data_IF_545121899708
#
_entry.id   IF_545121899708
#
_cell.length_a   1.000
_cell.length_b   1.000
_cell.length_c   1.000
_cell.angle_alpha   90.00
_cell.angle_beta   90.00
_cell.angle_gamma   90.00
#
_symmetry.space_group_name_H-M   'P 1'
#
loop_
_entity.id
_entity.type
_entity.pdbx_description
1 polymer ?
#
# COMPACT_ATOMS: atom_id res chain seq x y z
N UNK A 1 -32.06 39.85 20.23
CA UNK A 1 -31.82 38.33 20.67
C UNK A 1 -30.36 37.96 20.17
N UNK A 2 -29.31 37.96 20.71
CA UNK A 2 -28.23 36.96 20.19
C UNK A 2 -28.15 35.35 21.00
N UNK A 3 -28.38 34.38 19.39
CA UNK A 3 -28.16 33.11 20.35
C UNK A 3 -26.77 32.95 19.36
N UNK A 4 -26.14 32.00 19.88
CA UNK A 4 -24.54 32.21 19.13
C UNK A 4 -24.55 30.90 18.27
N UNK A 5 -24.47 30.65 17.09
CA UNK A 5 -24.11 29.48 16.00
C UNK A 5 -22.93 29.26 16.65
N UNK A 6 -23.01 28.25 17.59
CA UNK A 6 -22.07 26.89 17.92
C UNK A 6 -21.68 25.69 17.16
N UNK A 7 -22.32 25.67 15.88
CA UNK A 7 -22.51 24.81 15.19
C UNK A 7 -20.65 24.47 14.60
N UNK A 8 -20.51 23.42 15.52
CA UNK A 8 -19.34 22.91 14.98
C UNK A 8 -20.42 21.92 13.61
N UNK A 9 -19.70 21.88 12.22
CA UNK A 9 -20.30 21.35 11.35
C UNK A 9 -20.04 20.09 11.96
N UNK A 10 -20.93 18.93 11.63
CA UNK A 10 -20.77 17.55 12.12
C UNK A 10 -19.81 16.84 11.34
N UNK A 11 -19.08 16.23 12.17
CA UNK A 11 -17.63 15.79 11.47
C UNK A 11 -18.34 14.40 10.91
N UNK A 12 -18.33 14.37 9.25
CA UNK A 12 -18.93 13.81 8.73
C UNK A 12 -18.03 12.69 8.04
N UNK A 13 -17.78 11.30 8.67
CA UNK A 13 -16.54 10.56 8.50
C UNK A 13 -17.21 9.45 7.48
N UNK A 14 -16.24 9.09 6.32
CA UNK A 14 -16.25 8.39 5.26
C UNK A 14 -16.34 6.89 5.45
N UNK A 15 -16.62 5.99 5.08
CA UNK A 15 -16.31 4.81 5.15
C UNK A 15 -15.88 4.10 3.48
N UNK A 16 -14.98 3.68 3.63
CA UNK A 16 -14.25 3.19 2.61
C UNK A 16 -13.55 2.00 2.71
N UNK A 17 -13.75 0.61 1.92
CA UNK A 17 -13.20 -0.47 2.11
C UNK A 17 -13.06 -0.56 3.55
N UNK A 18 -14.33 -0.74 4.15
CA UNK A 18 -14.11 -0.88 5.99
C UNK A 18 -13.35 -0.29 6.47
N UNK A 19 -12.65 0.99 5.96
CA UNK A 19 -11.63 1.98 6.79
C UNK A 19 -12.76 3.29 7.11
N UNK A 20 -12.35 3.55 7.74
CA UNK A 20 -12.98 5.03 8.01
C UNK A 20 -12.09 6.30 8.15
N UNK A 21 -12.71 7.25 7.24
CA UNK A 21 -11.71 8.48 7.02
C UNK A 21 -12.97 9.67 7.49
N UNK A 22 -11.48 10.82 7.38
CA UNK A 22 -12.41 12.06 8.44
C UNK A 22 -12.79 13.31 7.14
N UNK A 23 -13.37 13.82 7.43
CA UNK A 23 -13.94 15.07 6.20
C UNK A 23 -12.51 15.62 5.94
N UNK A 24 -12.68 15.68 4.61
CA UNK A 24 -11.24 16.27 3.55
C UNK A 24 -10.26 15.30 4.03
N UNK A 25 -10.01 14.16 4.19
CA UNK A 25 -9.01 13.29 4.46
C UNK A 25 -8.66 13.14 3.20
N UNK A 26 -7.51 12.71 1.96
CA UNK A 26 -7.21 12.14 0.88
C UNK A 26 -5.98 10.54 1.17
N UNK A 27 -6.72 9.61 0.42
CA UNK A 27 -6.06 8.39 0.47
C UNK A 27 -6.18 7.77 -1.12
N UNK A 28 -5.25 6.55 -1.35
CA UNK A 28 -5.43 5.71 -2.66
C UNK A 28 -6.27 4.71 -2.30
N UNK A 29 -7.34 4.48 -3.62
CA UNK A 29 -8.30 3.65 -3.88
C UNK A 29 -7.33 1.77 -3.64
N UNK A 30 -7.83 1.40 -3.70
CA UNK A 30 -8.14 -0.24 -3.21
C UNK A 30 -7.03 -0.99 -4.75
N UNK A 31 -7.19 0.01 -5.60
CA UNK A 31 -6.63 -0.34 -6.87
C UNK A 31 -5.22 0.66 -6.87
N UNK A 32 -4.64 0.87 -6.01
CA UNK A 32 -3.34 1.64 -5.86
C UNK A 32 -2.74 2.82 -6.69
N UNK A 33 -3.89 3.27 -7.23
CA UNK A 33 -3.54 4.41 -8.40
C UNK A 33 -4.50 5.48 -7.96
N UNK A 34 -5.85 5.02 -7.92
CA UNK A 34 -7.37 6.22 -7.89
C UNK A 34 -6.66 7.25 -6.64
N UNK A 35 -6.63 8.24 -6.54
CA UNK A 35 -7.02 9.23 -5.06
C UNK A 35 -8.17 9.56 -4.54
N UNK A 36 -8.62 8.88 -3.49
CA UNK A 36 -9.55 9.45 -3.00
C UNK A 36 -9.81 10.52 -2.03
N UNK A 37 -10.96 11.29 -2.01
CA UNK A 37 -11.22 12.41 -1.11
C UNK A 37 -12.63 12.12 -0.32
N UNK A 38 -12.18 12.62 1.25
CA UNK A 38 -13.82 12.26 1.95
C UNK A 38 -14.41 13.34 1.91
N UNK A 39 -15.51 14.22 1.02
CA UNK A 39 -15.95 14.69 1.61
C UNK A 39 -17.93 15.08 1.94
N UNK A 40 -17.83 15.43 2.97
CA UNK A 40 -19.63 15.34 3.45
C UNK A 40 -20.13 13.77 3.81
N UNK A 41 -19.28 13.32 4.01
CA UNK A 41 -19.91 11.97 4.48
C UNK A 41 -19.69 10.56 2.89
N UNK A 42 -18.88 11.38 1.80
CA UNK A 42 -18.55 11.01 0.35
C UNK A 42 -17.13 10.43 -0.22
N UNK A 43 -17.09 9.33 -0.38
CA UNK A 43 -15.94 9.53 -1.14
C UNK A 43 -15.78 9.46 -2.86
N UNK A 44 -15.41 10.52 -2.57
CA UNK A 44 -15.00 10.53 -4.23
C UNK A 44 -13.67 10.56 -4.80
N UNK A 45 -13.31 9.55 -5.81
CA UNK A 45 -12.34 8.81 -6.40
C UNK A 45 -12.11 9.30 -7.79
N UNK A 46 -10.73 9.78 -8.41
CA UNK A 46 -10.24 10.08 -9.37
C UNK A 46 -10.60 8.95 -10.27
N UNK A 47 -10.94 8.42 -11.63
CA UNK A 47 -11.19 7.51 -12.61
C UNK A 47 -10.26 7.31 -13.53
N UNK A 48 -8.97 7.64 -12.82
CA UNK A 48 -8.07 7.18 -13.50
C UNK A 48 -7.32 6.05 -14.43
N UNK A 49 -7.38 5.31 -15.85
CA UNK A 49 -7.09 3.99 -15.61
C UNK A 49 -5.83 3.80 -15.42
N UNK A 50 -5.46 3.04 -14.50
CA UNK A 50 -4.06 2.83 -13.82
C UNK A 50 -3.31 2.27 -14.36
N UNK A 51 -1.97 2.61 -14.79
CA UNK A 51 -0.99 2.02 -15.42
C UNK A 51 -1.19 0.64 -15.46
N UNK A 52 -1.03 -0.09 -16.66
CA UNK A 52 -0.81 -2.10 -16.43
C UNK A 52 0.30 -2.13 -15.71
N UNK A 53 -0.52 -2.42 -14.52
CA UNK A 53 0.96 -3.47 -13.56
C UNK A 53 1.37 -4.47 -14.63
N UNK A 54 2.76 -3.62 -14.06
CA UNK A 54 3.65 -4.72 -14.75
C UNK A 54 3.75 -5.93 -14.27
N UNK A 55 3.38 -6.74 -14.88
CA UNK A 55 3.18 -8.39 -13.62
C UNK A 55 4.58 -8.66 -14.04
N UNK A 56 5.22 -9.70 -12.65
CA UNK A 56 6.54 -10.18 -12.54
C UNK A 56 6.04 -11.15 -12.38
N UNK A 57 7.23 -12.28 -12.12
CA UNK A 57 7.22 -13.87 -11.61
C UNK A 57 7.17 -15.09 -13.07
N UNK A 58 6.21 -15.51 -12.51
CA UNK A 58 5.75 -16.99 -14.12
C UNK A 58 5.12 -16.08 -15.05
N UNK A 59 5.39 -16.38 -16.23
CA UNK A 59 6.94 -17.09 -16.98
C UNK A 59 7.57 -15.62 -16.94
N UNK A 60 9.61 -15.95 -16.42
CA UNK A 60 10.10 -14.89 -15.51
C UNK A 60 10.32 -13.83 -16.41
N UNK A 61 9.10 -12.97 -15.72
CA UNK A 61 9.48 -11.22 -16.31
C UNK A 61 9.83 -11.05 -15.33
N UNK A 62 11.25 -10.61 -15.33
CA UNK A 62 12.06 -9.30 -14.48
C UNK A 62 11.46 -8.10 -14.63
N UNK A 63 11.39 -7.48 -13.14
CA UNK A 63 11.16 -6.04 -13.03
C UNK A 63 12.63 -5.30 -13.19
N UNK A 64 12.52 -3.95 -13.80
CA UNK A 64 13.67 -3.01 -14.37
C UNK A 64 14.25 -2.92 -12.58
N UNK A 65 15.72 -2.41 -12.92
CA UNK A 65 16.89 -2.37 -11.88
C UNK A 65 16.26 -1.70 -10.70
N UNK A 66 15.91 -0.64 -10.30
CA UNK A 66 15.03 0.23 -9.49
C UNK A 66 13.52 -0.40 -8.96
N UNK A 67 13.40 -1.66 -9.34
CA UNK A 67 11.97 -2.07 -9.23
C UNK A 67 12.23 -3.56 -8.58
N UNK A 68 11.72 -4.17 -7.70
CA UNK A 68 10.88 -5.48 -7.37
C UNK A 68 9.91 -5.86 -7.60
N UNK A 69 9.64 -7.61 -7.71
CA UNK A 69 8.17 -8.12 -7.65
C UNK A 69 8.09 -8.24 -6.52
N UNK A 70 6.73 -7.45 -6.37
CA UNK A 70 6.04 -7.76 -5.24
C UNK A 70 5.05 -8.73 -5.35
N UNK A 71 5.15 -10.13 -4.58
CA UNK A 71 4.04 -11.10 -4.63
C UNK A 71 3.07 -11.11 -2.94
N UNK A 72 2.14 -11.94 -3.05
CA UNK A 72 1.30 -11.79 -2.19
C UNK A 72 2.08 -12.52 -0.61
N UNK A 73 1.88 -12.03 0.45
CA UNK A 73 2.66 -12.75 1.58
C UNK A 73 2.11 -14.08 1.60
N UNK A 74 3.58 -14.99 1.64
CA UNK A 74 3.52 -16.49 1.60
C UNK A 74 3.39 -17.02 0.22
N UNK A 75 3.04 -16.23 -0.44
CA UNK A 75 3.52 -16.41 -2.17
C UNK A 75 5.04 -16.92 -2.62
N UNK A 76 5.86 -16.87 -1.91
CA UNK A 76 7.21 -17.47 -2.55
C UNK A 76 7.38 -18.31 -3.47
N UNK A 77 7.87 -18.61 -4.66
CA UNK A 77 8.47 -19.89 -5.70
C UNK A 77 8.71 -19.11 -6.65
N UNK A 78 8.90 -20.02 -7.45
CA UNK A 78 8.64 -19.89 -9.45
C UNK A 78 7.53 -19.91 -9.56
N UNK A 79 6.52 -20.18 -9.14
CA UNK A 79 5.31 -19.77 -9.91
C UNK A 79 4.29 -18.81 -9.36
N UNK A 80 5.40 -17.77 -8.45
CA UNK A 80 4.62 -16.47 -7.71
C UNK A 80 4.54 -15.30 -9.03
N UNK A 81 3.18 -15.22 -9.01
CA UNK A 81 3.15 -13.87 -9.57
C UNK A 81 2.84 -12.45 -9.06
N UNK A 82 3.50 -11.87 -9.79
CA UNK A 82 3.46 -10.57 -8.58
C UNK A 82 3.12 -9.19 -9.66
N UNK A 83 3.40 -8.09 -8.89
CA UNK A 83 3.38 -6.61 -9.88
C UNK A 83 4.72 -6.20 -9.45
N UNK A 84 5.71 -5.20 -10.33
CA UNK A 84 6.88 -4.52 -10.66
C UNK A 84 6.42 -3.51 -9.41
N UNK A 85 7.08 -3.29 -8.47
CA UNK A 85 6.82 -2.13 -7.24
C UNK A 85 7.99 -1.43 -7.38
N UNK A 86 8.05 -0.16 -7.41
CA UNK A 86 9.53 1.00 -7.04
C UNK A 86 10.28 0.21 -5.57
N UNK A 87 11.40 0.16 -5.99
CA UNK A 87 12.35 -0.17 -4.44
C UNK A 87 11.86 1.11 -3.65
N UNK A 88 11.54 1.19 -2.62
CA UNK A 88 11.95 2.60 -1.20
C UNK A 88 13.35 2.36 -1.56
N UNK A 89 13.98 3.71 -1.41
CA UNK A 89 15.10 4.11 -1.49
C UNK A 89 15.53 4.64 0.39
N UNK A 90 14.31 4.93 0.95
CA UNK A 90 14.33 5.40 2.56
C UNK A 90 13.92 4.62 3.02
N UNK A 91 14.10 3.90 3.98
CA UNK A 91 13.25 2.75 5.42
C UNK A 91 13.32 3.98 6.44
N UNK A 92 12.52 3.85 6.82
CA UNK A 92 12.21 3.71 8.86
C UNK A 92 13.01 3.28 9.71
N UNK A 93 13.27 3.37 10.77
CA UNK A 93 14.00 2.60 11.76
C UNK A 93 13.18 1.50 12.50
N UNK A 94 12.02 1.29 12.31
CA UNK A 94 11.12 1.14 13.25
C UNK A 94 11.36 -0.43 12.97
N UNK A 95 11.51 -1.24 13.97
CA UNK A 95 12.08 -2.62 14.44
C UNK A 95 10.67 -3.29 14.26
N UNK A 96 10.39 -4.01 13.29
CA UNK A 96 9.08 -5.22 12.75
C UNK A 96 9.52 -5.82 12.04
N UNK A 97 10.17 -6.76 12.51
CA UNK A 97 11.20 -8.19 11.82
C UNK A 97 10.25 -8.78 10.48
N UNK A 98 10.88 -9.15 9.49
CA UNK A 98 9.99 -10.08 8.27
C UNK A 98 10.91 -11.53 7.87
N UNK A 99 10.53 -12.38 7.49
CA UNK A 99 11.00 -13.44 6.97
C UNK A 99 10.70 -12.87 5.90
N UNK A 100 12.01 -12.81 4.45
CA UNK A 100 12.09 -12.69 3.14
C UNK A 100 11.86 -14.18 2.47
N UNK A 101 11.02 -13.80 1.03
CA UNK A 101 11.09 -15.30 0.02
C UNK A 101 12.66 -15.79 -0.52
N UNK A 102 13.80 -14.88 0.16
CA UNK A 102 15.30 -15.43 0.16
C UNK A 102 15.66 -16.13 1.11
N UNK A 103 14.58 -15.74 2.43
CA UNK A 103 15.23 -16.83 3.54
C UNK A 103 15.78 -16.37 4.35
N UNK A 104 16.17 -15.06 4.36
CA UNK A 104 16.85 -13.58 5.03
C UNK A 104 15.56 -13.11 6.13
N UNK A 105 16.11 -12.47 7.38
CA UNK A 105 14.80 -11.96 8.57
C UNK A 105 15.68 -10.34 8.09
N UNK A 106 14.80 -9.29 7.64
CA UNK A 106 14.76 -7.99 7.70
C UNK A 106 14.28 -7.58 8.62
N UNK A 107 15.35 -6.30 9.43
CA UNK A 107 14.91 -5.76 10.47
C UNK A 107 13.28 -5.09 9.81
N UNK A 108 12.86 -4.63 9.08
CA UNK A 108 11.27 -4.36 8.36
C UNK A 108 11.16 -4.83 6.97
N UNK A 109 9.67 -4.81 7.02
CA UNK A 109 9.23 -4.72 5.42
C UNK A 109 9.64 -3.66 4.21
N UNK A 110 10.12 -2.32 4.90
CA UNK A 110 10.87 -1.55 3.69
C UNK A 110 11.55 -1.92 3.34
N UNK A 111 12.75 -2.61 4.90
CA UNK A 111 14.55 -3.32 4.41
C UNK A 111 14.43 -4.18 3.54
N UNK A 112 13.24 -5.38 3.55
CA UNK A 112 13.24 -6.08 2.73
C UNK A 112 12.86 -5.79 1.23
N UNK A 113 11.55 -5.11 0.99
CA UNK A 113 11.55 -4.79 -0.28
C UNK A 113 12.70 -3.72 -0.80
N UNK A 114 13.50 -2.74 -0.10
CA UNK A 114 14.50 -2.27 -0.64
C UNK A 114 15.42 -2.77 -1.51
N UNK A 115 15.53 -4.23 -0.43
CA UNK A 115 16.70 -5.36 -1.04
C UNK A 115 15.91 -5.97 -2.26
N UNK A 116 14.59 -5.90 -2.20
CA UNK A 116 14.25 -6.33 -3.58
C UNK A 116 13.15 -7.74 -3.75
N UNK A 117 12.92 -7.84 -2.32
CA UNK A 117 12.59 -9.02 -1.53
C UNK A 117 11.47 -8.98 -0.87
N UNK A 118 10.24 -9.73 -1.66
CA UNK A 118 8.76 -9.95 -1.11
C UNK A 118 9.00 -10.46 0.14
N UNK A 119 7.92 -10.38 1.50
CA UNK A 119 7.60 -10.78 2.40
C UNK A 119 6.76 -12.29 2.62
N UNK A 120 7.51 -13.03 2.90
CA UNK A 120 6.97 -14.46 3.17
C UNK A 120 6.25 -14.67 4.34
N UNK A 121 6.69 -14.44 5.20
CA UNK A 121 5.61 -14.25 6.82
C UNK A 121 6.71 -12.80 7.50
N UNK A 122 5.40 -12.60 8.72
CA UNK A 122 5.60 -11.52 9.50
C UNK A 122 6.90 -12.19 10.62
N UNK A 123 7.43 -11.86 11.20
CA UNK A 123 8.62 -12.10 12.14
C UNK A 123 9.93 -12.82 11.76
N UNK A 124 11.02 -13.29 12.10
CA UNK A 124 12.11 -13.76 11.65
C UNK A 124 11.98 -14.98 11.05
N UNK A 125 12.49 -15.47 10.17
CA UNK A 125 12.76 -16.50 9.61
C UNK A 125 13.95 -17.53 11.17
#
# INVERSE_FOLDING_TARGET
MSIKSTGACPKTTCTYNGKTYNDGDTFLATDGCNKCTCSGGQVSCTKILCPPVKGCGTPAKTCASNEFCLTPAGSCGANAQGSCQTKPRLCNRIYKPVCGCDGKTYGNECNARSAGVSVKASGPC
#
